data_IF_847173271935
#
_entry.id   IF_847173271935
#
_cell.length_a   1.000
_cell.length_b   1.000
_cell.length_c   1.000
_cell.angle_alpha   90.00
_cell.angle_beta   90.00
_cell.angle_gamma   90.00
#
_symmetry.space_group_name_H-M   'P 1'
#
loop_
_entity.id
_entity.type
_entity.pdbx_description
1 polymer ?
#
# COMPACT_ATOMS: atom_id res chain seq x y z
N UNK A 1 12.36 2.27 -8.80
CA UNK A 1 11.15 2.32 -9.10
C UNK A 1 10.72 1.32 -10.45
N UNK A 2 9.48 0.75 -10.34
CA UNK A 2 9.56 0.15 -11.58
C UNK A 2 8.20 0.43 -12.41
N UNK A 3 7.86 1.09 -12.88
CA UNK A 3 7.60 1.65 -14.05
C UNK A 3 5.97 1.02 -14.56
N UNK A 4 6.26 0.07 -14.68
CA UNK A 4 5.89 -1.65 -15.25
C UNK A 4 4.38 -1.90 -13.95
N UNK A 5 5.04 -1.91 -12.79
CA UNK A 5 4.08 -2.36 -11.78
C UNK A 5 3.43 -1.09 -11.46
N UNK A 6 4.07 0.25 -11.25
CA UNK A 6 2.95 1.14 -11.51
C UNK A 6 1.77 1.18 -12.54
N UNK A 7 2.05 0.90 -14.08
CA UNK A 7 0.98 0.84 -14.92
C UNK A 7 -0.03 -0.32 -14.38
N UNK A 8 0.37 -1.30 -14.50
CA UNK A 8 -0.30 -2.69 -13.57
C UNK A 8 -1.26 -2.38 -13.00
N UNK A 9 -1.00 -1.73 -11.77
CA UNK A 9 -1.50 -1.73 -10.41
C UNK A 9 -2.60 -0.26 -10.66
N UNK A 10 -1.89 0.69 -11.55
CA UNK A 10 -3.29 1.54 -11.80
C UNK A 10 -4.36 1.18 -12.77
N UNK A 11 -3.64 0.15 -13.85
CA UNK A 11 -4.71 -0.45 -15.12
C UNK A 11 -5.94 -1.64 -13.96
N UNK A 12 -5.32 -2.21 -12.96
CA UNK A 12 -6.12 -2.47 -11.92
C UNK A 12 -7.05 -2.09 -11.25
N UNK A 13 -6.79 -0.99 -10.79
CA UNK A 13 -7.08 -0.19 -9.76
C UNK A 13 -8.56 1.01 -10.59
N UNK A 14 -8.26 0.87 -12.20
CA UNK A 14 -8.94 1.85 -12.84
C UNK A 14 -10.40 1.00 -13.12
N UNK A 15 -10.33 -0.26 -12.76
CA UNK A 15 -11.13 -1.43 -12.90
C UNK A 15 -12.93 -1.30 -12.22
N UNK A 16 -11.85 -0.72 -10.91
CA UNK A 16 -12.80 -0.47 -9.10
C UNK A 16 -12.76 0.59 -9.12
N UNK A 17 -12.16 1.87 -9.28
CA UNK A 17 -11.65 3.08 -8.77
C UNK A 17 -11.28 3.87 -10.02
N UNK A 18 -12.15 4.21 -11.08
CA UNK A 18 -11.45 4.93 -12.08
C UNK A 18 -11.04 6.65 -11.85
N UNK A 19 -11.67 7.23 -10.73
CA UNK A 19 -11.34 8.50 -10.07
C UNK A 19 -9.69 8.43 -10.00
N UNK A 20 -9.94 7.32 -8.51
CA UNK A 20 -8.36 6.96 -8.22
C UNK A 20 -7.03 7.17 -9.10
N UNK A 21 -7.24 6.16 -9.62
CA UNK A 21 -6.91 5.40 -10.99
C UNK A 21 -5.78 6.91 -11.72
N UNK A 22 -6.63 7.37 -12.47
CA UNK A 22 -6.46 8.53 -13.03
C UNK A 22 -6.22 9.34 -12.19
N UNK A 23 -6.43 9.94 -10.75
CA UNK A 23 -5.89 10.89 -10.72
C UNK A 23 -4.18 10.32 -9.99
N UNK A 24 -3.90 8.97 -9.69
CA UNK A 24 -2.50 8.78 -9.64
C UNK A 24 -1.64 8.90 -10.74
N UNK A 25 -2.60 8.13 -11.94
CA UNK A 25 -1.53 8.54 -13.39
C UNK A 25 -1.43 10.57 -13.69
N UNK A 26 -1.98 11.36 -13.11
CA UNK A 26 -1.96 12.44 -13.65
C UNK A 26 -1.02 13.55 -12.48
N UNK A 27 -0.42 12.49 -11.22
CA UNK A 27 0.73 12.89 -10.14
C UNK A 27 1.91 13.06 -11.18
N UNK A 28 2.77 14.41 -11.06
CA UNK A 28 3.70 14.71 -11.82
C UNK A 28 4.80 14.67 -10.75
N UNK A 29 4.54 15.17 -10.15
CA UNK A 29 6.07 15.09 -8.88
C UNK A 29 5.83 14.27 -7.43
N UNK A 30 6.70 13.99 -7.17
CA UNK A 30 7.16 12.98 -5.88
C UNK A 30 8.24 13.91 -5.43
N UNK A 31 7.69 13.79 -3.93
CA UNK A 31 8.42 15.02 -3.18
C UNK A 31 9.19 13.98 -2.16
N UNK A 32 8.34 12.84 -1.57
CA UNK A 32 9.39 11.85 -1.12
C UNK A 32 10.47 10.74 -1.97
N UNK A 33 11.32 10.67 -1.19
CA UNK A 33 12.24 10.17 -1.94
C UNK A 33 12.46 8.16 -1.59
N UNK A 34 12.69 7.49 -2.02
CA UNK A 34 12.29 5.95 -1.60
C UNK A 34 14.06 5.52 -1.08
N UNK A 35 13.67 5.25 -0.07
CA UNK A 35 15.41 4.64 0.64
C UNK A 35 14.92 3.54 0.70
N UNK A 36 16.30 2.56 0.49
CA UNK A 36 16.31 1.53 0.58
C UNK A 36 17.46 0.26 1.20
N UNK A 37 17.75 -0.08 2.06
CA UNK A 37 18.60 -0.19 2.77
C UNK A 37 18.19 -1.73 3.76
N UNK A 38 19.52 -1.85 4.59
CA UNK A 38 19.18 -3.36 5.63
C UNK A 38 17.90 -3.17 6.13
N UNK A 39 17.30 -2.25 6.96
CA UNK A 39 16.17 -2.19 7.23
C UNK A 39 14.70 -1.85 6.41
N UNK A 40 15.09 -2.10 5.30
CA UNK A 40 14.11 -2.22 4.42
C UNK A 40 13.31 -0.95 3.66
N UNK A 41 12.32 -1.18 3.24
CA UNK A 41 12.28 0.29 2.16
C UNK A 41 10.89 1.29 3.05
N UNK A 42 11.53 2.36 2.51
CA UNK A 42 10.90 3.62 4.07
C UNK A 42 10.84 5.10 2.66
N UNK A 43 10.64 5.35 3.07
CA UNK A 43 10.10 6.42 2.52
C UNK A 43 10.36 8.05 2.93
N UNK A 44 11.35 8.87 2.37
CA UNK A 44 11.92 9.72 3.16
C UNK A 44 11.45 11.28 2.41
N UNK A 45 10.64 12.69 3.13
CA UNK A 45 10.60 13.98 2.92
C UNK A 45 11.07 14.74 3.50
N UNK A 46 12.33 15.59 3.05
CA UNK A 46 12.86 16.48 3.97
C UNK A 46 13.95 15.61 5.37
N UNK A 47 14.20 15.61 6.28
CA UNK A 47 14.19 14.64 7.30
C UNK A 47 13.72 14.04 7.93
N UNK A 48 12.25 13.95 7.31
CA UNK A 48 11.16 12.95 8.28
C UNK A 48 11.15 12.01 7.47
N UNK A 49 11.17 10.27 7.93
CA UNK A 49 10.78 9.33 7.65
C UNK A 49 9.84 8.49 7.75
N UNK A 50 9.04 7.66 6.93
CA UNK A 50 7.94 7.52 7.02
C UNK A 50 8.16 6.13 8.29
N UNK A 51 8.91 5.18 8.59
CA UNK A 51 9.03 4.13 9.27
C UNK A 51 10.48 4.58 9.88
N UNK A 52 10.27 4.66 11.30
CA UNK A 52 11.91 4.31 12.01
C UNK A 52 12.79 2.99 11.57
N UNK A 53 12.04 2.35 11.46
CA UNK A 53 12.44 0.83 11.10
C UNK A 53 11.55 0.19 10.45
N UNK A 54 11.48 0.12 8.69
CA UNK A 54 10.69 -0.69 7.97
C UNK A 54 10.13 -2.24 8.25
N UNK A 55 11.36 -2.73 8.57
CA UNK A 55 11.50 -4.78 8.82
C UNK A 55 11.06 -4.67 10.10
N UNK A 56 11.06 -4.13 10.99
CA UNK A 56 10.87 -4.05 12.50
C UNK A 56 9.62 -4.21 12.55
N UNK A 57 9.02 -2.86 12.26
CA UNK A 57 7.38 -2.61 12.75
C UNK A 57 6.75 -3.48 11.27
N UNK A 58 6.84 -3.95 9.84
CA UNK A 58 6.37 -4.71 9.53
C UNK A 58 6.29 -6.70 10.43
N UNK A 59 7.49 -7.02 10.97
CA UNK A 59 7.11 -8.14 11.89
C UNK A 59 6.38 -8.24 13.01
N UNK A 60 6.72 -7.10 13.59
CA UNK A 60 5.68 -6.78 14.54
C UNK A 60 4.26 -6.41 14.70
N UNK A 61 3.91 -5.56 13.37
CA UNK A 61 2.44 -5.97 13.05
C UNK A 61 2.04 -7.03 12.51
N UNK A 62 2.65 -7.78 11.63
CA UNK A 62 2.50 -9.09 11.24
C UNK A 62 2.25 -10.27 11.77
N UNK A 63 2.80 -10.07 13.43
CA UNK A 63 3.02 -11.18 14.58
C UNK A 63 1.75 -10.85 15.27
N UNK A 64 1.09 -9.77 14.97
CA UNK A 64 -0.29 -9.26 15.79
C UNK A 64 -1.48 -9.48 15.29
N UNK A 65 -1.51 -9.67 13.97
CA UNK A 65 -2.27 -9.70 12.84
C UNK A 65 -2.48 -11.03 12.77
N UNK A 66 -1.74 -12.14 12.40
CA UNK A 66 -1.46 -13.53 12.66
C UNK A 66 -2.10 -13.97 13.55
N UNK A 67 -1.79 -13.60 14.78
CA UNK A 67 -2.16 -14.10 15.82
C UNK A 67 -3.98 -13.77 16.73
N UNK A 68 -4.33 -12.28 16.19
CA UNK A 68 -5.61 -12.02 17.39
C UNK A 68 -6.40 -11.70 16.12
N UNK A 69 -6.22 -11.48 14.43
CA UNK A 69 -6.99 -11.23 13.54
C UNK A 69 -6.91 -12.26 12.49
N UNK A 70 -6.39 -13.17 12.40
CA UNK A 70 -6.24 -13.94 10.94
C UNK A 70 -7.59 -14.47 10.68
N UNK A 71 -8.50 -14.25 11.70
CA UNK A 71 -9.86 -15.23 10.82
C UNK A 71 -10.81 -13.98 10.72
N UNK A 72 -10.75 -12.65 10.65
CA UNK A 72 -11.35 -11.45 10.26
C UNK A 72 -11.46 -11.31 9.22
N UNK A 73 -12.71 -11.75 8.54
CA UNK A 73 -13.05 -11.46 7.23
C UNK A 73 -12.82 -9.77 6.34
N UNK A 74 -13.22 -8.97 7.24
CA UNK A 74 -13.21 -7.60 6.93
C UNK A 74 -12.26 -6.89 7.78
N UNK A 75 -10.91 -5.80 7.44
CA UNK A 75 -10.49 -5.50 8.24
C UNK A 75 -10.46 -3.69 7.53
N UNK A 76 -9.92 -2.91 8.47
CA UNK A 76 -9.92 -1.57 8.69
C UNK A 76 -8.57 -1.00 8.75
N UNK A 77 -7.89 -0.33 7.82
CA UNK A 77 -6.24 0.10 8.49
C UNK A 77 -6.89 1.74 7.83
N UNK A 78 -5.40 2.64 8.48
CA UNK A 78 -5.37 3.98 7.83
C UNK A 78 -3.76 3.82 7.74
N UNK A 79 -3.96 4.70 6.47
CA UNK A 79 -1.85 4.11 6.02
C UNK A 79 -1.31 2.91 5.17
N UNK A 80 -1.33 3.74 3.86
CA UNK A 80 -1.00 2.65 2.88
C UNK A 80 0.45 1.78 3.33
N UNK A 81 1.63 2.87 3.39
CA UNK A 81 2.76 2.60 3.84
C UNK A 81 3.33 2.67 2.63
N UNK A 82 4.63 1.61 2.79
CA UNK A 82 4.79 0.78 1.45
C UNK A 82 4.22 -0.36 0.85
N UNK A 83 2.85 -0.84 1.22
CA UNK A 83 2.11 -1.53 0.83
C UNK A 83 2.49 -3.09 0.96
N UNK A 84 3.58 -3.74 1.95
CA UNK A 84 4.32 -4.83 2.07
C UNK A 84 3.62 -5.40 3.12
N UNK A 85 3.07 -4.77 4.34
CA UNK A 85 2.62 -5.61 5.63
C UNK A 85 0.84 -6.09 4.81
N UNK A 86 0.57 -5.01 3.96
CA UNK A 86 -0.79 -5.22 2.89
C UNK A 86 -0.66 -6.38 1.91
N UNK A 87 0.55 -6.78 1.28
CA UNK A 87 0.48 -7.57 0.51
C UNK A 87 1.11 -8.74 1.10
N UNK A 88 1.11 -8.57 2.85
CA UNK A 88 1.38 -10.08 3.07
C UNK A 88 -0.02 -10.57 3.48
N UNK A 89 -0.12 -9.91 3.95
CA UNK A 89 -2.03 -9.96 4.79
C UNK A 89 -2.74 -10.48 3.69
N UNK A 90 -2.72 -10.25 2.23
CA UNK A 90 -3.50 -10.88 1.35
C UNK A 90 -3.29 -12.41 0.99
N UNK A 91 -2.36 -12.78 2.00
CA UNK A 91 -1.98 -14.32 1.18
C UNK A 91 -2.94 -14.90 2.05
N UNK A 92 -3.38 -14.36 3.23
CA UNK A 92 -4.49 -15.22 4.19
C UNK A 92 -5.97 -14.86 3.48
N UNK A 93 -6.45 -15.92 2.72
CA UNK A 93 -7.65 -15.35 2.01
C UNK A 93 -8.67 -16.01 3.03
N UNK A 94 -9.22 -15.83 3.98
CA UNK A 94 -9.92 -15.51 4.97
C UNK A 94 -10.19 -13.99 4.91
N UNK A 95 -8.70 -13.19 5.00
CA UNK A 95 -9.60 -11.65 4.90
C UNK A 95 -10.15 -11.55 3.64
N UNK A 96 -11.71 -11.48 3.44
CA UNK A 96 -12.39 -11.49 2.12
C UNK A 96 -12.32 -9.77 1.57
N UNK A 97 -11.91 -8.99 2.42
CA UNK A 97 -11.74 -7.75 2.32
C UNK A 97 -10.47 -6.75 3.13
N UNK A 98 -9.73 -6.01 2.56
CA UNK A 98 -8.81 -5.46 3.89
C UNK A 98 -9.07 -3.80 3.11
N UNK A 99 -9.30 -2.72 3.82
CA UNK A 99 -10.33 -2.03 3.46
C UNK A 99 -8.90 -0.73 4.20
N UNK A 100 -8.48 0.21 3.24
CA UNK A 100 -7.27 1.02 3.43
C UNK A 100 -7.88 2.36 3.46
N UNK A 101 -7.65 3.37 4.42
CA UNK A 101 -8.08 4.92 3.63
C UNK A 101 -6.19 5.35 3.86
N UNK A 102 -6.14 6.03 2.59
CA UNK A 102 -4.79 6.98 2.62
C UNK A 102 -5.08 8.39 2.70
N UNK A 103 -4.24 9.46 2.66
CA UNK A 103 -4.21 10.68 2.89
C UNK A 103 -3.27 11.09 1.32
N UNK A 104 -2.73 10.01 1.46
CA UNK A 104 -1.21 11.15 0.78
C UNK A 104 -1.24 9.84 -0.58
N UNK A 105 -1.31 10.77 -1.78
CA UNK A 105 -1.55 10.05 -3.21
C UNK A 105 -0.13 9.83 -3.57
N UNK A 106 0.81 10.38 -3.31
CA UNK A 106 2.44 10.07 -3.47
C UNK A 106 3.11 8.76 -2.68
N UNK A 107 2.26 8.56 -1.36
CA UNK A 107 2.68 7.34 -0.69
C UNK A 107 1.89 6.02 -1.79
N UNK A 108 0.55 6.02 -2.26
CA UNK A 108 -0.05 5.34 -2.98
C UNK A 108 0.95 5.10 -3.81
N UNK A 109 1.27 6.05 -4.94
CA UNK A 109 1.58 5.68 -6.42
C UNK A 109 3.46 5.37 -6.10
N UNK A 110 4.34 5.85 -4.67
CA UNK A 110 5.15 4.76 -4.09
C UNK A 110 4.96 3.57 -3.90
N UNK A 111 4.18 3.06 -3.22
CA UNK A 111 3.73 1.59 -3.23
C UNK A 111 3.70 0.62 -4.38
N UNK A 112 2.81 1.68 -5.53
CA UNK A 112 2.86 1.14 -6.48
C UNK A 112 4.14 0.74 -7.85
N UNK A 113 4.91 1.58 -6.94
CA UNK A 113 6.39 0.96 -8.24
C UNK A 113 6.70 0.44 -7.63
N UNK A 114 6.46 -0.63 -5.70
CA UNK A 114 7.17 -1.46 -5.83
C UNK A 114 6.72 -3.25 -6.05
N UNK A 115 5.58 -3.12 -5.47
CA UNK A 115 4.75 -4.41 -5.68
C UNK A 115 3.58 -4.37 -6.73
N UNK A 116 3.29 -6.07 -6.84
CA UNK A 116 2.04 -6.16 -8.15
C UNK A 116 0.93 -6.30 -6.57
N UNK A 117 -0.25 -5.33 -6.75
CA UNK A 117 -1.50 -5.45 -5.96
C UNK A 117 -2.67 -5.72 -7.04
N UNK A 118 -2.30 -5.82 -8.50
CA UNK A 118 -3.45 -5.80 -9.38
C UNK A 118 -4.12 -6.88 -9.34
N UNK A 119 -4.11 -8.23 -8.92
CA UNK A 119 -5.00 -9.29 -8.60
C UNK A 119 -5.71 -8.92 -7.29
N UNK A 120 -5.09 -8.50 -6.35
CA UNK A 120 -5.79 -8.19 -5.26
C UNK A 120 -6.66 -7.10 -5.22
N UNK A 121 -6.32 -6.05 -5.76
CA UNK A 121 -7.34 -5.00 -6.79
C UNK A 121 -8.74 -5.17 -7.43
N UNK A 122 -8.21 -6.02 -8.12
CA UNK A 122 -9.44 -6.69 -9.47
C UNK A 122 -10.28 -8.06 -8.73
N UNK A 123 -10.11 -8.26 -7.21
CA UNK A 123 -11.07 -8.97 -6.90
C UNK A 123 -11.14 -8.47 -5.41
N UNK A 124 -11.29 -7.34 -5.07
CA UNK A 124 -11.34 -6.23 -3.85
C UNK A 124 -11.09 -6.92 -2.52
N UNK A 125 -9.68 -7.88 -2.78
CA UNK A 125 -9.54 -8.03 -1.53
C UNK A 125 -8.86 -6.75 -0.77
N UNK A 126 -8.40 -6.19 -1.65
CA UNK A 126 -7.84 -4.87 -1.12
C UNK A 126 -8.36 -3.89 -1.66
N UNK A 127 -9.22 -2.88 -1.04
CA UNK A 127 -9.96 -1.62 -1.64
C UNK A 127 -9.19 -0.72 -0.61
N UNK A 128 -8.62 0.22 -1.47
CA UNK A 128 -7.89 1.63 -1.46
C UNK A 128 -9.37 2.64 -1.44
N UNK A 129 -9.22 3.72 -0.37
CA UNK A 129 -9.95 5.25 -0.31
C UNK A 129 -9.10 6.62 -0.28
N UNK A 130 -8.33 7.02 -1.38
CA UNK A 130 -8.49 7.99 -0.91
C UNK A 130 -9.16 9.41 0.06
N UNK A 131 -8.24 9.63 0.70
CA UNK A 131 -9.26 10.72 2.21
C UNK A 131 -8.00 12.19 2.22
N UNK A 132 -8.21 12.66 0.93
CA UNK A 132 -7.52 13.73 1.49
C UNK A 132 -8.71 14.89 2.63
N UNK A 133 -7.30 15.93 3.65
CA UNK A 133 -7.32 16.56 4.66
C UNK A 133 -7.74 17.83 4.37
#
# INVERSE_FOLDING_TARGET
>A
MREELFLKNTQALFEVDEFLACTLRSLKYLTFALIQDENGINFKKDDIFLYENPNKELLENLTLFKTEYNKYPVLFFYGFGNGMFYKTLCKNKQHKHIIIFEDNLEILTLAFHLFDFSEELKKEQLILFYTPN
#
